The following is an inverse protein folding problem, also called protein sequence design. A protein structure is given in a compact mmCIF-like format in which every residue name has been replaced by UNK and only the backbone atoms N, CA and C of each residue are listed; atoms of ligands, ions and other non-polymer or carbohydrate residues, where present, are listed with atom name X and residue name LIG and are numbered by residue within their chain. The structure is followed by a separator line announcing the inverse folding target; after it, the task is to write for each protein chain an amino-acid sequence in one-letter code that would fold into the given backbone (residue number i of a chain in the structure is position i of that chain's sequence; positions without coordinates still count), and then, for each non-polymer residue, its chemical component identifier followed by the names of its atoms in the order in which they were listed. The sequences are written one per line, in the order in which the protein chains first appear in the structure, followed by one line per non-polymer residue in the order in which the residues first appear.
data_IF_793341925105
#
_entry.id   IF_793341925105
#
_cell.length_a   1.000
_cell.length_b   1.000
_cell.length_c   1.000
_cell.angle_alpha   90.00
_cell.angle_beta   90.00
_cell.angle_gamma   90.00
#
_symmetry.space_group_name_H-M   'P 1'
#
loop_
_entity.id
_entity.type
_entity.pdbx_description
1 polymer ?
#
# COMPACT_ATOMS: atom_id res chain seq x y z
N UNK A 1 10.41 -30.08 5.32
CA UNK A 1 9.22 -29.39 5.85
C UNK A 1 8.69 -28.01 6.03
N UNK A 2 7.77 -28.60 5.15
CA UNK A 2 6.79 -27.46 4.40
C UNK A 2 6.80 -25.86 5.06
N UNK A 3 7.15 -25.15 5.37
CA UNK A 3 6.74 -23.71 5.91
C UNK A 3 6.14 -22.99 4.87
N UNK A 4 5.07 -22.95 4.22
CA UNK A 4 3.96 -22.08 3.40
C UNK A 4 3.85 -21.04 4.40
N UNK A 5 4.18 -19.64 3.98
CA UNK A 5 4.68 -18.58 4.22
C UNK A 5 2.89 -17.62 3.55
N UNK A 6 1.95 -17.51 3.92
CA UNK A 6 1.09 -16.55 3.14
C UNK A 6 1.40 -15.24 3.70
N UNK A 7 1.54 -14.56 2.74
CA UNK A 7 1.65 -13.07 2.74
C UNK A 7 0.09 -12.54 3.13
N UNK A 8 -0.56 -12.48 4.08
CA UNK A 8 -2.43 -11.99 3.51
C UNK A 8 -2.47 -10.45 3.84
N UNK A 9 -2.95 -9.85 2.61
CA UNK A 9 -3.09 -8.61 2.78
C UNK A 9 -4.49 -8.07 2.45
N UNK A 10 -5.25 -8.14 3.76
CA UNK A 10 -6.89 -7.90 3.71
C UNK A 10 -6.97 -6.42 2.86
N UNK A 11 -7.81 -6.56 2.39
CA UNK A 11 -8.40 -5.19 1.17
C UNK A 11 -8.77 -4.30 2.92
N UNK A 12 -7.86 -3.51 2.81
CA UNK A 12 -8.39 -2.48 4.16
C UNK A 12 -9.03 -1.41 3.38
N UNK A 13 -10.39 -0.91 4.03
CA UNK A 13 -10.87 0.12 3.93
C UNK A 13 -11.02 0.89 4.70
N UNK A 14 -10.81 2.31 4.89
CA UNK A 14 -11.07 3.03 6.48
C UNK A 14 -12.54 3.95 6.19
N UNK A 15 -13.41 3.29 6.60
CA UNK A 15 -14.54 3.55 7.00
C UNK A 15 -14.50 5.20 7.51
N UNK A 16 -14.42 6.73 7.32
CA UNK A 16 -13.97 7.76 7.59
C UNK A 16 -15.34 8.23 8.74
N UNK A 17 -16.57 7.91 8.41
CA UNK A 17 -17.91 8.11 8.82
C UNK A 17 -18.37 7.92 10.33
N UNK A 18 -17.82 6.45 10.48
CA UNK A 18 -18.73 5.52 11.20
C UNK A 18 -17.31 5.56 12.74
N UNK A 19 -16.22 6.09 12.59
CA UNK A 19 -14.59 6.19 13.38
C UNK A 19 -14.82 4.95 14.22
N UNK A 20 -15.16 3.57 13.10
CA UNK A 20 -14.98 2.12 13.64
C UNK A 20 -14.39 1.64 12.10
N UNK A 21 -13.38 0.71 12.66
CA UNK A 21 -12.86 -0.43 11.85
C UNK A 21 -13.66 -1.51 11.07
N UNK A 22 -13.92 -1.68 10.21
CA UNK A 22 -14.48 -2.48 9.51
C UNK A 22 -13.74 -3.12 8.61
N UNK A 23 -12.63 -4.46 9.13
CA UNK A 23 -12.58 -5.24 8.43
C UNK A 23 -13.55 -6.42 7.46
N UNK A 24 -13.36 -6.27 6.23
CA UNK A 24 -14.29 -7.40 5.57
C UNK A 24 -13.94 -8.81 6.00
N UNK A 25 -12.44 -9.05 6.50
CA UNK A 25 -12.52 -10.31 7.60
C UNK A 25 -12.73 -10.02 8.92
N UNK A 26 -14.09 -10.59 9.62
CA UNK A 26 -14.19 -11.03 10.50
C UNK A 26 -14.08 -13.05 10.14
N UNK A 27 -12.60 -13.05 10.13
CA UNK A 27 -12.74 -14.75 10.39
C UNK A 27 -12.61 -14.81 11.91
N UNK A 28 -13.32 -15.22 12.04
CA UNK A 28 -13.82 -16.07 13.45
C UNK A 28 -12.88 -17.40 13.63
N UNK A 29 -11.48 -16.90 14.18
CA UNK A 29 -10.72 -17.97 14.17
C UNK A 29 -9.12 -17.40 13.65
N UNK A 30 -8.66 -17.07 14.64
CA UNK A 30 -7.34 -16.55 14.34
C UNK A 30 -5.95 -17.39 14.47
N UNK A 31 -5.41 -17.56 13.40
CA UNK A 31 -4.22 -18.58 13.56
C UNK A 31 -3.16 -17.92 14.40
N UNK A 32 -3.25 -18.44 15.98
CA UNK A 32 -2.19 -17.99 16.87
C UNK A 32 -0.80 -17.63 16.33
N UNK A 33 -0.27 -17.86 15.40
CA UNK A 33 1.18 -17.68 15.06
C UNK A 33 1.49 -17.12 13.85
N UNK A 34 2.35 -15.67 13.95
CA UNK A 34 2.45 -15.20 12.21
C UNK A 34 2.55 -13.57 12.70
N UNK A 35 3.14 -12.84 11.42
CA UNK A 35 2.84 -11.63 11.72
C UNK A 35 1.32 -10.71 10.61
N UNK A 36 0.56 -10.07 11.08
CA UNK A 36 -0.16 -9.46 10.35
C UNK A 36 0.37 -7.91 10.11
N UNK A 37 -0.01 -7.62 9.02
CA UNK A 37 0.20 -6.27 8.52
C UNK A 37 -0.71 -5.71 7.77
N UNK A 38 -0.64 -4.61 8.70
CA UNK A 38 -2.03 -3.01 8.13
C UNK A 38 -1.83 -2.74 7.20
N UNK A 39 -2.77 -2.80 5.97
CA UNK A 39 -1.98 -1.41 5.27
C UNK A 39 -3.15 -0.55 5.28
N UNK A 40 -3.00 1.04 5.54
CA UNK A 40 -4.15 1.71 5.81
C UNK A 40 -3.77 2.80 4.65
N UNK A 41 -5.07 2.69 3.55
CA UNK A 41 -4.81 3.74 2.65
C UNK A 41 -5.94 4.79 2.51
N UNK A 42 -5.29 6.30 3.01
CA UNK A 42 -6.23 7.53 2.98
C UNK A 42 -6.24 7.85 1.96
N UNK A 43 -7.24 8.28 1.68
CA UNK A 43 -7.96 9.76 0.93
C UNK A 43 -7.34 10.88 0.97
N UNK A 44 -7.66 11.32 2.49
CA UNK A 44 -7.54 12.49 2.39
C UNK A 44 -6.07 13.17 2.27
N UNK A 45 -5.93 14.01 1.40
CA UNK A 45 -4.78 15.11 1.42
C UNK A 45 -3.70 13.80 1.06
N UNK A 46 -4.40 13.36 -0.15
CA UNK A 46 -2.93 11.89 -0.73
C UNK A 46 -1.65 12.42 -1.44
N UNK A 47 -2.00 14.05 -2.15
CA UNK A 47 -0.91 14.28 -3.20
C UNK A 47 -0.09 15.46 -1.69
N UNK A 48 -0.95 16.33 -0.90
CA UNK A 48 0.00 16.77 0.15
C UNK A 48 0.79 15.99 1.37
N UNK A 49 0.25 14.67 1.56
CA UNK A 49 1.42 13.52 2.32
C UNK A 49 2.52 13.42 1.33
N UNK A 50 2.28 12.83 0.19
CA UNK A 50 3.14 13.01 -0.69
C UNK A 50 3.85 13.72 -1.22
N UNK A 51 4.02 14.68 -0.86
CA UNK A 51 4.63 15.93 -1.12
C UNK A 51 5.17 16.15 -0.37
N UNK A 52 4.75 15.99 1.10
CA UNK A 52 5.58 15.89 2.76
C UNK A 52 6.20 14.80 2.92
N UNK A 53 6.32 13.55 2.03
CA UNK A 53 6.70 12.58 2.39
C UNK A 53 8.56 12.70 0.93
N UNK A 54 8.07 13.51 0.12
CA UNK A 54 9.32 13.90 -0.74
C UNK A 54 10.03 14.94 -0.14
N UNK A 55 9.48 15.72 0.35
CA UNK A 55 10.11 16.08 1.49
C UNK A 55 11.01 15.81 2.20
N UNK A 56 10.45 14.88 3.10
CA UNK A 56 11.59 13.90 4.24
C UNK A 56 12.37 13.29 3.51
N UNK A 57 12.04 12.41 2.06
CA UNK A 57 12.60 11.79 1.79
C UNK A 57 13.18 11.99 0.10
N UNK A 58 13.96 12.42 -0.45
CA UNK A 58 13.90 13.10 -1.65
C UNK A 58 14.58 12.24 -2.63
N UNK A 59 14.85 10.86 -2.44
CA UNK A 59 15.01 10.25 -3.76
C UNK A 59 13.72 9.37 -3.54
N UNK A 60 12.34 9.54 -3.30
CA UNK A 60 11.37 9.34 -3.43
C UNK A 60 10.46 9.82 -4.63
N UNK A 61 10.79 8.52 -5.72
CA UNK A 61 9.96 8.84 -6.93
C UNK A 61 8.56 9.51 -6.98
N UNK A 62 8.44 10.94 -7.76
CA UNK A 62 7.00 11.41 -7.96
C UNK A 62 6.63 11.30 -9.62
N UNK A 63 5.70 10.98 -10.00
CA UNK A 63 5.67 11.14 -11.74
C UNK A 63 5.46 12.32 -11.83
N UNK A 64 5.20 12.42 -13.48
CA UNK A 64 5.60 14.22 -13.56
C UNK A 64 4.45 14.98 -13.33
N UNK A 65 3.40 14.56 -13.26
CA UNK A 65 2.40 15.25 -13.45
C UNK A 65 2.46 15.83 -11.69
N UNK A 66 3.31 15.82 -11.18
CA UNK A 66 3.67 16.10 -9.39
C UNK A 66 5.14 16.84 -9.92
N UNK A 67 5.86 16.93 -10.74
CA UNK A 67 7.00 17.10 -10.65
C UNK A 67 7.05 18.54 -9.96
N UNK A 68 6.61 19.56 -10.88
CA UNK A 68 6.59 21.21 -10.19
C UNK A 68 5.52 21.55 -8.56
N UNK A 69 5.42 20.54 -8.04
CA UNK A 69 4.60 20.62 -6.68
C UNK A 69 5.85 20.41 -5.96
N UNK A 70 6.48 19.18 -6.48
CA UNK A 70 7.43 18.36 -5.30
C UNK A 70 8.92 19.27 -5.74
N UNK A 71 8.82 20.02 -6.57
CA UNK A 71 10.11 20.99 -6.76
C UNK A 71 10.15 22.52 -5.96
N UNK A 72 8.58 22.90 -5.55
CA UNK A 72 7.68 24.05 -5.05
C UNK A 72 8.42 23.56 -3.30
N UNK A 73 7.80 22.46 -2.91
CA UNK A 73 8.04 21.49 -1.62
C UNK A 73 9.45 22.01 -1.20
N UNK A 74 10.29 21.46 -1.99
CA UNK A 74 11.44 21.17 -2.10
C UNK A 74 12.40 22.73 -1.31
N UNK A 75 11.73 23.63 -2.21
CA UNK A 75 12.53 24.85 -2.17
C UNK A 75 11.75 25.68 -0.95
N UNK A 76 10.79 25.45 0.12
CA UNK A 76 10.12 26.02 0.85
C UNK A 76 11.19 25.94 2.21
N UNK A 77 11.40 27.20 2.13
CA UNK A 77 12.60 27.70 3.72
C UNK A 77 11.67 27.26 5.19
N UNK A 78 12.23 26.61 6.38
CA UNK A 78 11.73 25.94 7.55
C UNK A 78 10.47 26.78 8.10
N UNK A 79 9.87 28.06 7.26
CA UNK A 79 8.81 28.55 8.09
C UNK A 79 7.56 28.25 7.39
N UNK A 80 7.94 28.88 5.98
CA UNK A 80 7.14 28.34 5.02
C UNK A 80 5.85 26.94 5.02
N UNK A 81 7.59 25.56 5.28
CA UNK A 81 6.84 24.77 5.44
C UNK A 81 6.32 24.33 6.43
N UNK A 82 6.53 25.18 7.38
CA UNK A 82 6.31 24.68 8.74
C UNK A 82 4.49 25.65 8.62
N UNK A 83 4.59 26.49 7.87
CA UNK A 83 3.18 27.23 7.55
C UNK A 83 2.44 26.07 6.59
N UNK A 84 2.68 25.44 5.49
CA UNK A 84 1.93 24.40 5.08
C UNK A 84 1.93 23.00 5.74
N UNK A 85 2.55 22.85 6.85
CA UNK A 85 2.35 21.23 7.64
C UNK A 85 1.34 22.01 8.64
N UNK A 86 0.80 23.11 8.85
CA UNK A 86 0.15 23.73 10.14
C UNK A 86 -1.29 23.90 9.52
N UNK A 87 -1.44 24.40 8.36
CA UNK A 87 -2.67 25.08 7.63
C UNK A 87 -3.28 23.16 7.00
N UNK A 88 -2.78 22.49 6.49
CA UNK A 88 -3.10 21.35 6.15
C UNK A 88 -3.16 20.32 7.29
N UNK A 89 -2.64 20.52 8.58
CA UNK A 89 -3.07 19.94 9.93
C UNK A 89 -2.36 18.60 9.62
N UNK A 90 -0.69 18.66 8.85
CA UNK A 90 -0.26 17.19 8.68
C UNK A 90 0.75 16.73 9.86
N UNK A 91 0.86 17.53 11.22
CA UNK A 91 2.05 17.24 12.13
C UNK A 91 1.71 15.83 12.31
N UNK A 92 0.41 15.43 12.65
CA UNK A 92 0.13 13.84 13.39
C UNK A 92 0.89 12.65 12.10
N UNK A 93 0.73 13.69 10.63
CA UNK A 93 1.46 12.21 9.52
C UNK A 93 2.89 12.03 9.53
N UNK A 94 3.56 13.43 10.04
CA UNK A 94 5.03 13.65 10.09
C UNK A 94 5.36 12.41 11.63
N UNK A 95 4.56 12.62 12.58
CA UNK A 95 4.70 12.22 13.92
C UNK A 95 4.60 10.50 13.30
N UNK A 96 3.47 10.51 12.51
CA UNK A 96 3.25 8.28 12.07
C UNK A 96 4.56 8.36 11.63
N UNK A 97 4.94 8.69 10.35
CA UNK A 97 6.19 8.57 9.77
C UNK A 97 7.17 8.28 10.41
N UNK A 98 7.61 9.27 11.16
CA UNK A 98 8.66 8.71 12.31
C UNK A 98 8.70 7.96 13.14
N UNK A 99 7.33 7.74 13.29
CA UNK A 99 7.63 6.25 14.19
C UNK A 99 7.48 4.95 14.10
N UNK A 100 7.39 5.15 12.72
CA UNK A 100 7.35 3.98 11.50
C UNK A 100 8.68 3.56 11.62
N UNK A 101 9.26 5.04 10.87
CA UNK A 101 11.14 4.93 10.87
C UNK A 101 12.10 4.52 11.97
N UNK A 102 11.35 4.40 13.20
CA UNK A 102 12.35 3.58 14.43
C UNK A 102 12.16 2.40 14.51
N UNK A 103 11.18 1.38 13.95
CA UNK A 103 11.03 0.44 13.49
C UNK A 103 11.10 -0.15 12.05
N UNK A 104 11.54 -0.01 11.38
CA UNK A 104 11.26 0.49 10.04
C UNK A 104 11.98 1.05 9.35
N UNK A 105 13.38 0.46 8.72
CA UNK A 105 14.91 1.31 8.05
C UNK A 105 14.01 1.99 6.31
N UNK A 106 14.02 3.05 6.24
CA UNK A 106 13.79 3.77 5.17
C UNK A 106 15.62 3.43 4.14
N UNK A 107 14.65 2.66 3.50
CA UNK A 107 16.50 1.74 2.27
C UNK A 107 15.91 2.77 0.94
N UNK A 108 15.23 3.33 0.95
CA UNK A 108 15.46 4.66 -0.15
C UNK A 108 14.31 4.22 -1.76
N UNK A 109 13.85 5.25 -2.05
CA UNK A 109 12.67 5.03 -3.00
C UNK A 109 11.58 4.74 -2.97
N UNK A 110 11.09 5.17 -1.37
CA UNK A 110 10.01 5.06 -0.67
C UNK A 110 9.97 3.62 -0.48
N UNK A 111 10.84 2.92 0.30
CA UNK A 111 10.99 1.48 0.45
C UNK A 111 11.34 1.77 1.84
N UNK A 112 10.10 0.81 2.79
CA UNK A 112 10.82 0.55 4.13
C UNK A 112 11.23 -0.73 4.89
N UNK A 113 12.26 -1.13 4.86
CA UNK A 113 12.26 -2.36 5.24
C UNK A 113 12.39 -2.70 6.92
N UNK A 114 11.90 -3.59 7.33
CA UNK A 114 11.79 -4.44 8.65
C UNK A 114 12.15 -5.90 8.67
N UNK A 115 13.28 -6.30 9.62
CA UNK A 115 13.81 -7.68 9.15
C UNK A 115 12.96 -8.62 10.25
N UNK A 116 12.36 -9.25 10.37
CA UNK A 116 11.70 -10.52 11.35
C UNK A 116 12.34 -12.13 11.63
N UNK A 117 13.51 -12.49 11.96
CA UNK A 117 14.12 -13.99 11.95
C UNK A 117 14.88 -13.89 10.71
N UNK A 118 14.30 -14.91 10.09
CA UNK A 118 14.76 -15.11 8.72
C UNK A 118 14.46 -14.10 7.52
N UNK A 119 13.39 -13.45 7.73
CA UNK A 119 12.39 -12.70 6.57
C UNK A 119 12.92 -10.93 6.86
N UNK A 120 12.70 -11.15 5.63
CA UNK A 120 12.92 -9.40 5.39
C UNK A 120 11.57 -8.74 5.06
N UNK A 121 10.89 -8.00 5.74
CA UNK A 121 9.00 -7.44 5.15
C UNK A 121 9.92 -5.68 4.48
N UNK A 122 9.36 -6.01 3.13
CA UNK A 122 9.30 -4.64 2.59
C UNK A 122 8.04 -3.89 2.28
N UNK A 123 7.73 -2.62 2.64
CA UNK A 123 6.91 -1.93 2.64
C UNK A 123 7.14 -1.08 1.16
N UNK A 124 6.70 -1.10 0.30
CA UNK A 124 6.89 -0.44 -0.84
C UNK A 124 5.96 0.75 -1.31
N UNK A 125 6.06 1.82 -1.14
CA UNK A 125 4.94 3.12 -1.69
C UNK A 125 5.00 3.05 -3.22
N UNK A 126 3.50 2.49 -3.89
CA UNK A 126 3.44 3.22 -5.09
C UNK A 126 2.78 3.66 -5.59
N UNK A 127 3.04 4.66 -6.38
CA UNK A 127 2.34 5.95 -7.17
C UNK A 127 1.88 5.93 -8.35
N UNK A 128 1.21 6.32 -8.86
CA UNK A 128 0.68 6.33 -10.14
C UNK A 128 -0.56 7.42 -10.20
N UNK A 129 -0.36 8.31 -11.32
CA UNK A 129 -1.39 9.53 -11.48
C UNK A 129 -1.84 10.11 -10.52
N UNK A 130 -1.14 10.60 -9.23
CA UNK A 130 -1.71 11.66 -8.12
C UNK A 130 -1.87 10.70 -6.96
N UNK A 131 -2.20 9.54 -7.47
CA UNK A 131 -2.57 8.40 -6.38
C UNK A 131 -1.29 7.59 -5.33
N UNK A 132 -1.70 7.67 -4.58
CA UNK A 132 -0.57 6.04 -3.75
C UNK A 132 -1.40 5.22 -3.08
N UNK A 133 -0.93 4.59 -2.78
CA UNK A 133 -1.10 2.91 -2.12
C UNK A 133 0.58 2.18 -1.37
N UNK A 134 -0.05 1.64 -0.45
CA UNK A 134 1.94 0.71 -0.05
C UNK A 134 0.84 -0.58 -0.12
N UNK A 135 2.41 -1.19 -0.73
CA UNK A 135 2.21 -2.99 -0.82
C UNK A 135 3.37 -3.48 0.05
N UNK A 136 2.91 -4.21 1.00
CA UNK A 136 4.14 -5.29 1.49
C UNK A 136 4.56 -6.55 0.85
N UNK A 137 5.78 -6.47 0.82
CA UNK A 137 6.38 -8.34 -0.12
C UNK A 137 7.26 -8.51 0.89
N UNK A 138 7.68 -10.11 0.90
CA UNK A 138 8.43 -10.72 1.62
C UNK A 138 9.82 -11.39 0.96
N UNK A 139 11.01 -11.10 1.64
CA UNK A 139 11.54 -12.30 0.94
C UNK A 139 12.32 -12.88 2.28
N UNK A 140 12.26 -14.69 1.68
CA UNK A 140 13.51 -15.05 2.93
C UNK A 140 15.03 -15.72 2.67
N UNK A 141 16.09 -15.40 3.63
CA UNK A 141 17.26 -15.34 3.40
C UNK A 141 17.92 -14.76 1.98
N UNK A 142 18.63 -15.12 1.54
CA UNK A 142 19.17 -14.76 -0.21
C UNK A 142 18.33 -15.18 -1.16
N UNK A 143 16.92 -16.07 -1.07
CA UNK A 143 16.11 -16.44 -2.14
C UNK A 143 16.09 -15.72 -3.03
N UNK A 144 16.72 -14.51 -3.18
CA UNK A 144 16.38 -13.45 -4.50
C UNK A 144 14.63 -13.29 -4.52
N UNK A 145 13.78 -13.68 -4.25
CA UNK A 145 12.58 -13.99 -4.87
C UNK A 145 11.45 -13.34 -3.29
N UNK A 146 10.72 -12.93 -3.72
CA UNK A 146 9.63 -12.09 -3.33
C UNK A 146 8.67 -12.50 -3.55
N UNK A 147 7.85 -13.12 -1.86
CA UNK A 147 6.14 -12.98 -1.82
C UNK A 147 5.71 -11.69 -2.40
N UNK A 148 4.40 -11.43 -2.76
CA UNK A 148 3.47 -10.38 -2.85
C UNK A 148 2.29 -10.91 -3.28
N UNK A 149 1.24 -9.91 -3.10
CA UNK A 149 -0.60 -9.58 -2.71
C UNK A 149 -0.44 -8.88 -3.61
N UNK A 150 -1.70 -8.85 -4.76
CA UNK A 150 -2.00 -8.19 -5.41
C UNK A 150 -3.63 -8.43 -5.39
N UNK A 151 -3.99 -7.73 -4.84
CA UNK A 151 -6.12 -7.39 -5.29
C UNK A 151 -6.21 -7.22 -6.74
N UNK A 152 -7.27 -7.52 -7.77
CA UNK A 152 -7.69 -7.46 -8.94
C UNK A 152 -8.97 -7.48 -9.22
N UNK A 153 -9.40 -6.51 -9.84
CA UNK A 153 -10.92 -6.88 -10.16
C UNK A 153 -11.54 -8.03 -10.53
N UNK A 154 -12.72 -8.20 -10.07
CA UNK A 154 -12.83 -10.02 -10.58
C UNK A 154 -13.09 -9.72 -12.55
N UNK A 155 -12.97 -8.72 -12.95
CA UNK A 155 -13.11 -8.54 -14.39
C UNK A 155 -12.21 -8.73 -15.46
N UNK A 156 -11.04 -8.30 -14.53
CA UNK A 156 -9.90 -8.21 -15.33
C UNK A 156 -8.74 -9.68 -15.25
N UNK A 157 -9.74 -10.70 -14.23
CA UNK A 157 -8.86 -11.94 -13.69
C UNK A 157 -8.22 -12.62 -14.77
N UNK A 158 -8.82 -12.57 -15.98
CA UNK A 158 -8.38 -13.54 -17.12
C UNK A 158 -7.26 -12.49 -17.97
N UNK A 159 -7.24 -11.24 -17.69
CA UNK A 159 -5.90 -10.35 -18.44
C UNK A 159 -4.77 -10.28 -17.65
N UNK A 160 -5.42 -10.68 -16.03
CA UNK A 160 -4.28 -10.15 -15.53
C UNK A 160 -3.44 -12.03 -15.19
N UNK A 161 -3.89 -12.50 -15.63
CA UNK A 161 -3.05 -14.20 -15.42
C UNK A 161 -2.40 -13.84 -16.56
N UNK A 162 -2.38 -13.54 -17.90
CA UNK A 162 -1.69 -13.42 -18.94
C UNK A 162 -0.51 -12.79 -18.83
N UNK A 163 -0.56 -12.05 -17.83
CA UNK A 163 0.56 -10.69 -17.93
C UNK A 163 1.71 -11.53 -16.64
N UNK A 164 1.37 -12.88 -16.07
CA UNK A 164 1.92 -12.96 -15.28
C UNK A 164 3.44 -14.39 -16.10
N UNK A 165 4.45 -14.41 -15.48
CA UNK A 165 5.31 -15.44 -16.12
C UNK A 165 5.09 -16.49 -15.30
N UNK A 166 5.54 -18.09 -15.82
CA UNK A 166 5.26 -19.17 -15.33
C UNK A 166 5.83 -19.12 -13.83
N UNK A 167 5.23 -19.96 -13.67
CA UNK A 167 6.03 -19.90 -11.69
C UNK A 167 5.28 -19.05 -10.84
N UNK A 168 5.45 -17.40 -11.53
CA UNK A 168 5.02 -16.51 -10.64
C UNK A 168 3.28 -16.56 -9.99
N UNK A 169 2.45 -17.43 -9.90
CA UNK A 169 1.49 -17.66 -9.46
C UNK A 169 1.68 -18.93 -8.67
N UNK A 170 0.76 -18.23 -6.81
CA UNK A 170 0.98 -19.54 -6.06
C UNK A 170 -0.52 -19.82 -5.46
N UNK A 171 -1.43 -18.74 -5.46
CA UNK A 171 -2.33 -18.91 -5.16
C UNK A 171 -3.54 -17.43 -5.60
N UNK A 172 -5.30 -17.70 -5.48
CA UNK A 172 -5.76 -17.10 -5.75
C UNK A 172 -6.84 -17.21 -4.91
N UNK A 173 -7.38 -15.87 -4.38
CA UNK A 173 -8.92 -16.28 -3.14
C UNK A 173 -9.45 -14.94 -3.80
N UNK A 174 -10.81 -15.32 -3.60
CA UNK A 174 -12.25 -14.50 -3.50
C UNK A 174 -12.35 -13.40 -2.85
N UNK A 175 -12.40 -12.26 -2.91
CA UNK A 175 -13.50 -11.25 -2.20
C UNK A 175 -14.31 -10.58 -3.02
N UNK A 176 -15.28 -10.22 -2.83
CA UNK A 176 -16.54 -9.56 -2.88
C UNK A 176 -16.56 -8.72 -4.25
N UNK A 177 -15.20 -7.63 -4.54
CA UNK A 177 -15.49 -7.14 -5.51
C UNK A 177 -13.68 -7.36 -6.31
N UNK A 178 -12.93 -8.31 -5.60
CA UNK A 178 -11.43 -8.31 -6.08
C UNK A 178 -11.32 -9.76 -5.48
N UNK A 179 -10.21 -9.92 -6.84
CA UNK A 179 -9.61 -11.82 -6.16
C UNK A 179 -8.50 -11.06 -5.96
N UNK A 180 -7.74 -11.95 -4.81
CA UNK A 180 -6.26 -11.61 -3.99
C UNK A 180 -5.21 -12.55 -4.97
N UNK A 181 -4.34 -12.59 -5.28
CA UNK A 181 -3.20 -12.83 -6.43
C UNK A 181 -2.11 -13.32 -5.12
N UNK A 182 -1.71 -14.34 -4.75
CA UNK A 182 -0.56 -14.46 -4.16
C UNK A 182 0.90 -15.05 -4.73
N UNK A 183 1.84 -14.41 -5.39
CA UNK A 183 2.37 -14.07 -6.63
C UNK A 183 3.90 -14.36 -5.14
N UNK A 184 4.73 -15.06 -6.07
CA UNK A 184 6.46 -15.29 -5.89
C UNK A 184 6.81 -14.57 -7.06
N UNK A 185 7.55 -13.17 -6.73
CA UNK A 185 8.00 -12.62 -8.02
C UNK A 185 9.75 -12.89 -8.33
N UNK A 186 10.64 -12.52 -9.39
CA UNK A 186 12.33 -12.16 -8.74
C UNK A 186 12.41 -10.87 -8.75
N UNK A 187 11.98 -9.53 -8.32
CA UNK A 187 12.34 -8.56 -8.29
C UNK A 187 11.04 -7.57 -7.10
N UNK A 188 11.30 -6.77 -6.42
CA UNK A 188 10.79 -5.33 -6.26
C UNK A 188 10.08 -4.70 -7.69
N UNK A 189 10.91 -4.67 -8.31
CA UNK A 189 10.72 -3.92 -9.63
C UNK A 189 9.21 -4.51 -10.11
N UNK A 190 9.25 -5.94 -9.96
CA UNK A 190 8.31 -6.68 -10.49
C UNK A 190 6.79 -6.60 -9.75
N UNK A 191 6.99 -6.57 -8.79
CA UNK A 191 6.13 -6.57 -7.71
C UNK A 191 5.66 -4.30 -8.02
N UNK A 192 6.54 -3.74 -8.26
CA UNK A 192 6.07 -2.26 -8.56
C UNK A 192 4.76 -2.03 -9.56
N UNK A 193 5.84 -3.16 -11.15
CA UNK A 193 4.61 -2.82 -12.09
C UNK A 193 4.01 -3.63 -12.44
N UNK A 194 3.48 -4.87 -11.61
CA UNK A 194 2.22 -5.45 -11.46
C UNK A 194 1.08 -4.76 -10.37
N UNK A 195 1.77 -4.08 -9.63
CA UNK A 195 0.79 -3.08 -8.98
C UNK A 195 0.52 -1.69 -9.07
N UNK A 196 1.41 -1.64 -10.22
CA UNK A 196 1.05 -0.08 -10.85
C UNK A 196 -0.19 -0.26 -12.20
N UNK A 197 0.18 -1.70 -12.75
CA UNK A 197 -1.02 -2.07 -13.48
C UNK A 197 -2.49 -2.53 -13.31
N UNK A 198 -2.37 -3.72 -12.12
CA UNK A 198 -3.44 -4.36 -11.97
C UNK A 198 -3.41 -4.04 -10.82
N UNK A 199 -2.78 -3.94 -9.68
CA UNK A 199 -3.96 -3.23 -8.28
C UNK A 199 -5.21 -2.79 -8.18
N UNK A 200 -6.06 -3.09 -7.82
CA UNK A 200 -7.45 -2.63 -8.08
C UNK A 200 -7.71 -1.00 -7.20
N UNK A 201 -6.81 -0.64 -6.17
CA UNK A 201 -6.20 0.96 -6.26
C UNK A 201 -6.05 1.95 -7.23
N UNK A 202 -5.36 1.28 -8.17
CA UNK A 202 -5.02 2.16 -9.79
C UNK A 202 -5.80 1.59 -10.54
N UNK A 203 -6.45 0.17 -10.51
CA UNK A 203 -6.95 0.23 -11.82
C UNK A 203 -8.56 0.61 -12.08
N UNK A 204 -9.63 0.70 -11.05
CA UNK A 204 -10.47 1.70 -11.31
C UNK A 204 -10.35 2.39 -11.36
N UNK A 205 -10.42 3.71 -12.17
CA UNK A 205 -10.38 5.14 -12.58
C UNK A 205 -11.44 5.90 -11.71
N UNK A 206 -12.66 5.08 -10.75
CA UNK A 206 -13.65 5.90 -10.04
C UNK A 206 -12.93 5.96 -8.71
N UNK A 207 -13.53 7.08 -8.02
CA UNK A 207 -13.94 7.21 -6.44
C UNK A 207 -14.46 5.73 -6.49
N UNK A 208 -14.31 4.95 -5.74
CA UNK A 208 -14.80 4.07 -5.29
C UNK A 208 -15.92 4.25 -4.72
N UNK A 209 -17.20 3.41 -5.46
CA UNK A 209 -18.48 3.78 -4.88
C UNK A 209 -18.17 3.60 -3.31
N UNK A 210 -19.23 4.11 -2.40
CA UNK A 210 -19.63 3.84 -1.01
C UNK A 210 -20.47 2.70 -1.39
N UNK A 211 -19.68 1.54 -0.86
CA UNK A 211 -20.21 0.54 -1.00
C UNK A 211 -21.00 -0.14 0.45
N UNK A 212 -21.48 0.93 0.83
CA UNK A 212 -22.44 0.94 2.15
C UNK A 212 -23.88 2.30 1.70
N UNK A 213 -24.51 1.99 1.13
CA UNK A 213 -25.71 2.81 1.22
C UNK A 213 -26.32 2.01 2.41
N UNK A 214 -26.80 3.39 3.47
CA UNK A 214 -27.38 3.23 4.74
C UNK A 214 -28.97 3.93 3.96
N UNK A 215 -29.05 2.97 4.11
CA UNK A 215 -31.28 3.48 3.70
C UNK A 215 -31.09 3.45 5.47
N UNK A 216 -31.68 4.57 5.80
CA UNK A 216 -32.19 5.23 7.31
C UNK A 216 -33.32 4.33 7.21
N UNK A 217 -33.31 3.46 8.31
CA UNK A 217 -34.84 3.02 8.54
C UNK A 217 -34.49 3.42 10.30
N UNK A 218 -35.62 4.17 10.27
CA UNK A 218 -36.07 4.83 11.88
C UNK A 218 -35.60 3.67 12.83
N UNK A 219 -35.18 4.46 14.18
CA UNK A 219 -35.86 4.36 15.14
C UNK A 219 -35.74 5.90 15.90
#
# INVERSE_FOLDING_TARGET
GCNYLALEVPPFYVNFEKKRFGSIMTRKGIVREGVIIHIYVTRHRQIEKLLLLRRLHPDLFLPDELMEAASAIEKLNQEEFNGFVNTLNLKDFIKSTKKLERTWRYSGKGIWLRRIGPFKIYMIIIIKEGRWTIRPTISKGTTGYYGFEIPVDTQLKEAFIKELKEGELEEIHDHNETQHFHLTVESLERCVHLAKLWDYYFSNKKRWKQTVSITQNHF
#
